data_IF_175372301419
#
_entry.id   IF_175372301419
#
_cell.length_a   1.000
_cell.length_b   1.000
_cell.length_c   1.000
_cell.angle_alpha   90.00
_cell.angle_beta   90.00
_cell.angle_gamma   90.00
#
_symmetry.space_group_name_H-M   'P 1'
#
loop_
_entity.id
_entity.type
_entity.pdbx_description
1 polymer ?
#
# COMPACT_ATOMS: atom_id res chain seq x y z
N UNK A 1 -24.25 3.16 13.27
CA UNK A 1 -23.39 2.89 11.69
C UNK A 1 -22.01 2.49 11.66
N UNK A 2 -21.46 1.90 11.44
CA UNK A 2 -20.26 1.33 11.39
C UNK A 2 -19.43 1.62 10.06
N UNK A 3 -18.51 2.03 9.88
CA UNK A 3 -18.18 2.45 8.28
C UNK A 3 -17.04 1.07 8.56
N UNK A 4 -17.21 0.73 7.45
CA UNK A 4 -16.24 -0.62 7.11
C UNK A 4 -15.05 -0.37 6.32
N UNK A 5 -14.03 -0.42 6.97
CA UNK A 5 -12.72 0.24 6.03
C UNK A 5 -12.35 -1.15 5.77
N UNK A 6 -11.46 -1.22 4.57
CA UNK A 6 -10.68 -2.74 4.19
C UNK A 6 -9.59 -2.04 4.16
N UNK A 7 -8.81 -2.88 4.05
CA UNK A 7 -7.09 -2.78 3.96
C UNK A 7 -6.99 -3.95 2.84
N UNK A 8 -5.85 -3.81 1.91
CA UNK A 8 -5.33 -4.25 0.90
C UNK A 8 -3.39 -4.62 1.01
N UNK A 9 -3.24 -5.85 1.92
CA UNK A 9 -1.54 -5.88 1.71
C UNK A 9 -1.09 -6.49 0.81
N UNK A 10 0.47 -6.21 0.66
CA UNK A 10 0.91 -6.55 -1.18
C UNK A 10 2.21 -6.78 -0.03
N UNK A 11 2.55 -7.93 -0.35
CA UNK A 11 4.14 -8.38 -0.04
C UNK A 11 4.73 -9.27 -1.23
N UNK A 12 5.81 -7.77 -1.06
CA UNK A 12 6.81 -7.96 -2.03
C UNK A 12 8.09 -8.98 -1.57
N UNK A 13 8.07 -10.39 -1.99
CA UNK A 13 9.57 -10.56 -1.74
C UNK A 13 10.26 -11.31 -2.33
N UNK A 14 11.80 -11.26 -2.27
CA UNK A 14 12.93 -11.51 -3.22
C UNK A 14 13.21 -10.22 -3.91
N UNK A 15 13.13 -9.17 -3.12
CA UNK A 15 13.25 -7.81 -3.44
C UNK A 15 13.87 -6.72 -2.45
N UNK A 16 14.85 -7.24 -2.46
CA UNK A 16 15.92 -6.43 -0.68
C UNK A 16 15.39 -4.44 -1.44
N UNK A 17 15.35 -4.39 -2.92
CA UNK A 17 15.54 -2.92 -2.92
C UNK A 17 14.57 -2.07 -3.34
N UNK A 18 13.49 -3.04 -3.40
CA UNK A 18 12.14 -2.63 -3.93
C UNK A 18 11.63 -1.19 -2.97
N UNK A 19 11.74 -1.41 -1.61
CA UNK A 19 11.26 -0.58 -0.64
C UNK A 19 12.17 1.31 -0.82
N UNK A 20 13.41 0.53 -1.01
CA UNK A 20 13.67 1.67 -1.72
C UNK A 20 13.91 2.95 -2.41
N UNK A 21 13.06 2.04 -3.42
CA UNK A 21 12.50 2.63 -4.64
C UNK A 21 11.38 3.11 -4.51
N UNK A 22 10.69 2.31 -3.90
CA UNK A 22 9.29 3.30 -3.49
C UNK A 22 8.89 4.11 -3.33
N UNK A 23 10.22 3.88 -1.76
CA UNK A 23 10.29 5.54 -0.93
C UNK A 23 10.71 6.59 -1.77
N UNK A 24 11.51 6.66 -2.54
CA UNK A 24 11.98 7.59 -3.66
C UNK A 24 10.92 8.20 -4.89
N UNK A 25 10.40 7.66 -4.80
CA UNK A 25 8.60 7.65 -5.75
C UNK A 25 7.89 7.70 -5.43
N UNK A 26 7.71 8.57 -4.01
CA UNK A 26 6.57 8.21 -2.85
C UNK A 26 5.51 9.74 -3.62
N UNK A 27 6.16 10.60 -3.84
CA UNK A 27 5.28 11.34 -4.39
C UNK A 27 4.30 10.79 -5.96
N UNK A 28 4.88 9.81 -6.52
CA UNK A 28 3.86 9.61 -7.91
C UNK A 28 2.71 8.44 -7.60
N UNK A 29 3.41 7.64 -6.35
CA UNK A 29 2.44 6.35 -5.77
C UNK A 29 1.23 7.41 -5.19
N UNK A 30 1.56 8.63 -4.79
CA UNK A 30 0.55 9.14 -3.55
C UNK A 30 0.01 9.71 -5.14
N UNK A 31 0.37 10.32 -6.17
CA UNK A 31 -0.90 11.12 -7.08
C UNK A 31 -1.76 9.66 -7.89
N UNK A 32 -1.24 8.92 -7.50
CA UNK A 32 -1.68 7.12 -8.22
C UNK A 32 -2.51 7.03 -7.09
N UNK A 33 -3.02 6.72 -6.10
CA UNK A 33 -3.50 6.55 -5.13
C UNK A 33 -4.41 7.39 -4.23
N UNK A 34 -4.09 8.83 -4.14
CA UNK A 34 -5.08 9.63 -3.73
C UNK A 34 -6.33 9.84 -4.40
N UNK A 35 -6.50 9.69 -5.78
CA UNK A 35 -8.04 9.90 -6.68
C UNK A 35 -8.58 8.25 -6.45
N UNK A 36 -7.95 7.25 -5.71
CA UNK A 36 -8.79 5.82 -5.66
C UNK A 36 -10.47 6.58 -4.57
N UNK A 37 -11.08 6.34 -4.77
CA UNK A 37 -12.54 6.34 -4.32
C UNK A 37 -12.78 5.94 -2.79
N UNK A 38 -12.56 6.85 -1.86
CA UNK A 38 -12.62 5.95 -0.56
C UNK A 38 -11.54 5.98 0.26
N UNK A 39 -10.60 6.28 -0.25
CA UNK A 39 -8.92 6.50 -0.18
C UNK A 39 -8.58 7.33 1.55
N UNK A 40 -7.86 6.06 2.10
CA UNK A 40 -7.95 6.64 3.67
C UNK A 40 -6.52 6.46 3.80
N UNK A 41 -5.29 6.01 3.58
CA UNK A 41 -4.05 5.88 3.92
C UNK A 41 -3.50 4.90 3.08
N UNK A 42 -2.18 4.59 2.86
CA UNK A 42 -0.96 4.27 2.42
C UNK A 42 0.01 4.14 3.44
N UNK A 43 0.43 2.59 3.06
CA UNK A 43 2.02 2.48 3.92
C UNK A 43 2.92 1.37 3.69
N UNK A 44 4.13 2.32 3.57
CA UNK A 44 5.10 1.72 2.84
C UNK A 44 5.96 1.26 3.60
N UNK A 45 6.66 -0.56 3.72
CA UNK A 45 7.13 -1.01 4.89
C UNK A 45 8.36 -1.97 4.44
N UNK A 46 9.13 -0.90 5.05
CA UNK A 46 10.57 -1.70 4.83
C UNK A 46 10.78 -3.31 5.22
N UNK A 47 11.15 -4.81 4.55
CA UNK A 47 11.40 -5.65 5.28
C UNK A 47 13.18 -6.14 4.69
N UNK A 48 13.05 -7.10 5.76
CA UNK A 48 14.24 -7.60 5.29
C UNK A 48 14.34 -8.23 3.85
N UNK A 49 14.01 -8.47 3.12
CA UNK A 49 13.96 -9.85 1.99
C UNK A 49 13.09 -8.60 0.41
N UNK A 50 12.13 -7.50 1.32
CA UNK A 50 11.85 -6.59 0.35
C UNK A 50 11.00 -5.63 0.30
N UNK A 51 9.35 -5.50 0.37
CA UNK A 51 8.53 -4.79 0.76
C UNK A 51 6.87 -5.41 1.09
N UNK A 52 6.64 -4.40 2.19
CA UNK A 52 4.83 -4.64 2.10
C UNK A 52 4.68 -3.28 2.03
N UNK A 53 3.43 -3.44 1.31
CA UNK A 53 2.62 -2.28 0.65
C UNK A 53 1.18 -2.38 1.10
N UNK A 54 0.74 -1.52 1.98
CA UNK A 54 -1.24 -1.55 2.36
C UNK A 54 -1.38 -0.01 1.89
N UNK A 55 -2.54 -0.51 1.63
CA UNK A 55 -3.49 0.46 1.15
C UNK A 55 -4.67 0.52 1.92
N UNK A 56 -5.59 1.70 2.49
CA UNK A 56 -6.49 1.13 3.37
C UNK A 56 -7.79 2.27 2.85
N UNK A 57 -9.16 1.95 2.58
CA UNK A 57 -10.19 2.62 2.01
C UNK A 57 -11.46 2.20 2.61
N UNK A 58 -12.20 3.13 2.14
CA UNK A 58 -13.62 3.04 3.08
C UNK A 58 -14.51 1.68 2.71
N UNK A 59 -14.00 1.16 1.35
CA UNK A 59 -14.77 -0.12 0.87
C UNK A 59 -13.95 -0.96 0.02
N UNK A 60 -14.10 -2.06 -0.22
CA UNK A 60 -13.38 -3.49 -1.22
C UNK A 60 -12.60 -2.73 -2.18
N UNK A 61 -14.05 -2.32 -3.13
CA UNK A 61 -13.55 -1.92 -4.40
C UNK A 61 -12.61 -0.78 -4.46
N UNK A 62 -12.63 0.08 -3.57
CA UNK A 62 -10.97 0.63 -3.30
C UNK A 62 -9.85 0.17 -3.08
N UNK A 63 -9.36 -0.92 -2.50
CA UNK A 63 -8.38 -1.77 -2.33
C UNK A 63 -7.97 -2.37 -3.34
N UNK A 64 -9.45 -2.89 -4.33
CA UNK A 64 -9.20 -3.47 -5.33
C UNK A 64 -8.68 -2.80 -6.64
N UNK A 65 -9.07 -1.10 -6.64
CA UNK A 65 -8.87 -0.18 -7.42
C UNK A 65 -7.26 0.18 -7.18
N UNK A 66 -6.78 0.39 -5.73
CA UNK A 66 -5.49 0.05 -5.72
C UNK A 66 -4.12 -0.74 -5.55
N UNK A 67 -5.01 -2.33 -5.56
CA UNK A 67 -4.44 -2.83 -6.40
C UNK A 67 -3.76 -3.27 -7.63
N UNK A 68 -5.00 -2.92 -8.75
CA UNK A 68 -5.12 -2.96 -10.29
C UNK A 68 -3.67 -1.63 -10.34
N UNK A 69 -4.06 -0.62 -9.97
CA UNK A 69 -2.85 0.48 -10.08
C UNK A 69 -1.36 0.84 -9.57
N UNK A 70 -1.49 -0.14 -8.66
CA UNK A 70 0.01 -0.27 -8.30
C UNK A 70 0.67 -1.18 -8.61
N UNK A 71 0.11 -2.09 -9.55
CA UNK A 71 0.54 -3.42 -9.96
C UNK A 71 0.70 -2.81 -11.67
N UNK A 72 -0.14 -1.95 -11.83
CA UNK A 72 0.17 -0.95 -13.43
C UNK A 72 1.65 -0.37 -13.65
N UNK A 73 1.53 0.73 -12.43
CA UNK A 73 2.39 1.69 -11.90
C UNK A 73 3.88 0.92 -11.88
N UNK A 74 4.34 -0.40 -11.43
CA UNK A 74 5.56 -1.16 -10.82
C UNK A 74 5.67 -1.49 -12.14
N UNK A 75 4.64 -1.73 -13.08
CA UNK A 75 5.28 -2.71 -14.26
C UNK A 75 5.34 -1.68 -15.47
N UNK A 76 5.67 0.04 -15.55
CA UNK A 76 5.58 0.41 -16.18
C UNK A 76 6.84 1.74 -15.58
N UNK A 77 6.82 1.43 -14.66
CA UNK A 77 7.70 2.30 -13.78
C UNK A 77 9.41 1.78 -13.29
N UNK A 78 8.70 0.61 -12.68
CA UNK A 78 10.22 -0.60 -11.82
C UNK A 78 9.66 -1.73 -12.48
N UNK A 79 9.77 -1.92 -14.03
CA UNK A 79 9.59 -3.21 -14.55
C UNK A 79 10.19 -4.84 -13.86
N UNK A 80 11.49 -4.09 -13.53
CA UNK A 80 12.55 -5.18 -12.89
C UNK A 80 11.93 -5.89 -11.47
N UNK A 81 11.31 -4.95 -10.94
CA UNK A 81 10.60 -5.41 -9.53
C UNK A 81 9.27 -5.75 -9.75
N UNK A 82 8.66 -6.45 -11.07
CA UNK A 82 7.02 -6.68 -11.64
C UNK A 82 7.32 -7.65 -11.98
N UNK A 83 8.51 -8.31 -11.95
CA UNK A 83 8.18 -9.25 -12.85
C UNK A 83 7.74 -10.57 -12.30
N UNK A 84 6.89 -10.38 -11.13
CA UNK A 84 6.20 -11.37 -10.17
C UNK A 84 5.45 -10.80 -9.37
N UNK A 85 4.30 -11.41 -9.91
CA UNK A 85 2.61 -10.66 -8.67
C UNK A 85 3.38 -10.76 -7.26
N UNK A 86 3.09 -9.66 -6.54
CA UNK A 86 3.14 -9.85 -4.78
C UNK A 86 1.89 -10.69 -4.08
N UNK A 87 2.37 -11.13 -2.83
CA UNK A 87 1.18 -11.81 -2.83
C UNK A 87 0.52 -11.05 -2.10
N UNK A 88 -1.26 -11.22 -1.92
CA UNK A 88 -2.03 -10.14 -1.90
C UNK A 88 -3.18 -10.26 -0.77
N UNK A 89 -3.40 -10.38 0.31
CA UNK A 89 -4.00 -10.37 1.39
C UNK A 89 -5.24 -9.47 1.72
N UNK A 90 -6.47 -9.22 1.00
CA UNK A 90 -7.65 -8.42 1.63
C UNK A 90 -8.33 -8.71 2.57
N UNK A 91 -9.05 -7.81 3.27
CA UNK A 91 -9.29 -7.59 4.47
C UNK A 91 -10.07 -6.70 4.91
N UNK A 92 -11.12 -6.82 5.84
CA UNK A 92 -11.79 -5.77 6.57
C UNK A 92 -11.22 -5.42 7.89
N UNK A 93 -11.24 -4.11 7.94
CA UNK A 93 -10.92 -3.59 9.45
C UNK A 93 -11.81 -3.73 10.55
N UNK A 94 -11.69 -4.79 11.31
CA UNK A 94 -12.61 -4.24 12.62
C UNK A 94 -12.12 -3.97 13.47
N UNK A 95 -11.18 -3.50 13.85
CA UNK A 95 -10.30 -2.40 14.86
C UNK A 95 -8.83 -1.88 14.55
N UNK A 96 -9.14 -0.84 14.87
CA UNK A 96 -7.81 -0.19 15.10
C UNK A 96 -8.18 0.88 16.08
N UNK A 97 -6.62 1.38 16.54
CA UNK A 97 -6.46 2.17 17.74
C UNK A 97 -5.19 2.89 17.01
N UNK A 98 -5.55 4.66 17.62
CA UNK A 98 -4.36 5.29 17.10
C UNK A 98 -3.70 5.68 18.39
N UNK A 99 -2.61 5.83 18.28
CA UNK A 99 -1.77 6.47 19.34
C UNK A 99 -1.82 8.50 19.05
N UNK A 100 -1.44 9.05 20.05
CA UNK A 100 -1.22 10.55 20.06
C UNK A 100 -0.07 10.82 19.54
N UNK A 101 -0.16 11.48 18.38
CA UNK A 101 1.16 11.92 17.56
C UNK A 101 2.22 12.21 18.10
N UNK A 102 1.94 12.94 19.00
CA UNK A 102 2.92 14.24 20.05
C UNK A 102 3.60 12.98 20.78
N UNK A 103 3.53 11.94 20.92
CA UNK A 103 4.24 10.51 20.91
C UNK A 103 4.99 9.99 20.53
N UNK A 104 4.94 10.28 19.40
CA UNK A 104 6.17 9.70 18.42
C UNK A 104 7.66 10.74 18.08
N UNK A 105 7.67 11.80 18.31
CA UNK A 105 8.49 13.25 18.29
C UNK A 105 9.90 12.30 19.14
N UNK A 106 10.40 12.55 17.58
CA UNK A 106 12.31 11.77 17.82
C UNK A 106 13.04 13.06 17.17
#
# INVERSE_FOLDING_TARGET
MTSNMFTSIRKYSGRPLLADELFKRQNEIKSVLEPVSGFHGYYLIKTGDGAISMTVCNNRAGVEESNRLESTWLKDKLPTFATRAPEIAIGEVRFHLNLQPALVSV
#
